data_IF_053305138906
#
_entry.id   IF_053305138906
#
_cell.length_a   1.000
_cell.length_b   1.000
_cell.length_c   1.000
_cell.angle_alpha   90.00
_cell.angle_beta   90.00
_cell.angle_gamma   90.00
#
_symmetry.space_group_name_H-M   'P 1'
#
loop_
_entity.id
_entity.type
_entity.pdbx_description
1 polymer ?
#
# COMPACT_ATOMS: atom_id res chain seq x y z
N UNK A 1 -11.61 0.63 -6.01
CA UNK A 1 -12.99 1.00 -6.24
C UNK A 1 -13.73 1.05 -5.45
N UNK A 2 -13.66 0.58 -4.08
CA UNK A 2 -14.89 0.84 -3.37
C UNK A 2 -15.13 -1.03 -3.08
N UNK A 3 -14.57 -2.04 -4.25
CA UNK A 3 -15.41 -3.48 -3.48
C UNK A 3 -14.08 -4.40 -3.48
N UNK A 4 -14.14 -5.30 -2.71
CA UNK A 4 -13.36 -6.26 -2.50
C UNK A 4 -12.92 -7.46 -2.96
N UNK A 5 -13.90 -7.77 -4.07
CA UNK A 5 -13.95 -8.46 -5.15
C UNK A 5 -13.14 -7.91 -6.21
N UNK A 6 -13.07 -7.15 -6.61
CA UNK A 6 -12.38 -6.48 -7.86
C UNK A 6 -10.87 -6.62 -7.66
N UNK A 7 -9.65 -6.60 -8.38
CA UNK A 7 -8.20 -6.21 -7.89
C UNK A 7 -7.88 -5.42 -9.14
N UNK A 8 -6.68 -5.10 -8.54
CA UNK A 8 -5.41 -4.82 -9.17
C UNK A 8 -3.96 -5.73 -9.27
N UNK A 9 -3.43 -5.45 -10.55
CA UNK A 9 -2.80 -6.74 -10.78
C UNK A 9 -1.53 -5.81 -11.77
N UNK A 10 -0.42 -6.03 -11.41
CA UNK A 10 0.81 -5.87 -12.17
C UNK A 10 1.15 -6.38 -13.06
N UNK A 11 2.10 -6.62 -13.58
CA UNK A 11 2.99 -7.87 -14.32
C UNK A 11 4.03 -8.04 -13.37
N UNK A 12 4.59 -9.30 -13.49
CA UNK A 12 5.55 -9.74 -12.50
C UNK A 12 7.21 -8.60 -13.33
N UNK A 13 7.27 -7.63 -11.99
CA UNK A 13 8.17 -7.40 -12.64
C UNK A 13 9.05 -6.58 -11.47
N UNK A 14 10.26 -6.23 -11.35
CA UNK A 14 11.29 -5.55 -10.10
C UNK A 14 10.65 -4.33 -9.76
N UNK A 15 10.34 -4.27 -8.57
CA UNK A 15 9.95 -3.19 -7.37
C UNK A 15 8.40 -2.95 -8.07
N UNK A 16 7.65 -3.79 -8.05
CA UNK A 16 6.32 -3.70 -8.49
C UNK A 16 5.59 -2.35 -7.58
N UNK A 17 4.74 -1.34 -8.00
CA UNK A 17 4.21 -0.33 -7.25
C UNK A 17 3.12 0.15 -7.52
N UNK A 18 1.82 0.63 -6.27
CA UNK A 18 0.85 1.27 -6.81
C UNK A 18 1.23 2.79 -6.09
N UNK A 19 0.47 3.90 -6.40
CA UNK A 19 1.03 5.44 -5.53
C UNK A 19 -0.65 5.87 -6.10
N UNK A 20 -1.18 6.37 -5.15
CA UNK A 20 -2.78 7.36 -5.10
C UNK A 20 -1.76 8.66 -4.65
N UNK A 21 -2.49 9.69 -5.78
CA UNK A 21 -2.68 11.35 -4.82
C UNK A 21 -3.98 11.72 -4.25
N UNK A 22 -3.87 11.79 -3.45
CA UNK A 22 -4.85 12.66 -2.25
C UNK A 22 -5.25 14.06 -2.62
N UNK A 23 -4.89 14.83 -3.82
CA UNK A 23 -5.06 15.65 -4.43
C UNK A 23 -4.45 16.92 -3.56
N UNK A 24 -4.48 16.83 -1.94
CA UNK A 24 -3.67 17.73 -1.31
C UNK A 24 -2.81 17.14 -0.43
N UNK A 25 -2.28 18.09 0.89
CA UNK A 25 -1.45 17.56 1.87
C UNK A 25 -2.41 17.25 2.97
N UNK A 26 -2.63 15.79 3.74
CA UNK A 26 -3.68 15.13 4.33
C UNK A 26 -2.31 15.05 5.91
N UNK A 27 -2.80 14.57 7.06
CA UNK A 27 -2.29 14.27 8.59
C UNK A 27 -2.91 12.91 7.97
N UNK A 28 -1.59 12.24 7.72
CA UNK A 28 -2.33 10.21 7.15
C UNK A 28 -2.15 9.65 9.15
N UNK A 29 -2.82 8.87 8.94
CA UNK A 29 -3.16 8.24 10.40
C UNK A 29 -2.27 6.64 10.58
N UNK A 30 -3.50 5.89 8.99
CA UNK A 30 -3.21 4.62 9.01
C UNK A 30 -3.39 4.57 7.67
N UNK A 31 -3.03 3.36 6.84
CA UNK A 31 -3.14 2.60 5.76
C UNK A 31 -3.43 1.31 6.26
N UNK A 32 -4.88 0.96 5.52
CA UNK A 32 -5.34 -0.12 5.30
C UNK A 32 -4.64 -1.26 3.66
N UNK A 33 -4.57 -2.08 3.89
CA UNK A 33 -4.64 -2.82 2.10
C UNK A 33 -5.53 -4.14 2.39
N UNK A 34 -5.87 -4.41 1.70
CA UNK A 34 -6.90 -5.88 1.26
C UNK A 34 -6.07 -6.90 0.12
N UNK A 35 -5.59 -7.84 0.88
CA UNK A 35 -4.89 -8.37 -0.74
C UNK A 35 -5.75 -9.38 -0.86
N UNK A 36 -5.67 -9.95 -2.44
CA UNK A 36 -6.29 -10.68 -2.88
C UNK A 36 -7.49 -11.63 -2.67
N UNK A 37 -8.29 -11.96 -2.84
CA UNK A 37 -9.32 -12.65 -2.05
C UNK A 37 -9.17 -14.37 -2.07
N UNK A 38 -9.25 -14.49 -3.29
CA UNK A 38 -9.53 -15.93 -3.98
C UNK A 38 -8.44 -16.69 -4.45
N UNK A 39 -6.98 -16.27 -4.31
CA UNK A 39 -6.09 -16.94 -4.48
C UNK A 39 -4.51 -16.02 -4.08
N UNK A 40 -2.89 -17.06 -4.02
CA UNK A 40 -2.01 -16.13 -3.91
C UNK A 40 -1.55 -15.33 -3.41
N UNK A 41 -2.10 -14.93 -1.85
CA UNK A 41 -1.99 -13.67 -1.78
C UNK A 41 -0.42 -14.05 -0.97
N UNK A 42 0.36 -15.27 -0.77
CA UNK A 42 1.84 -15.18 0.10
C UNK A 42 2.99 -14.18 -1.19
N UNK A 43 2.44 -13.71 -2.53
CA UNK A 43 3.05 -13.05 -3.41
C UNK A 43 2.76 -11.13 -2.55
N UNK A 44 2.38 -11.02 -1.83
CA UNK A 44 2.30 -9.73 -1.18
C UNK A 44 3.25 -10.32 -0.19
N UNK A 45 4.64 -9.27 -0.33
CA UNK A 45 5.71 -9.91 0.64
C UNK A 45 6.27 -8.35 0.59
N UNK A 46 7.43 -8.15 1.85
CA UNK A 46 8.70 -7.29 1.31
C UNK A 46 8.03 -5.76 1.01
N UNK A 47 6.58 -5.60 1.60
CA UNK A 47 5.87 -3.96 0.96
C UNK A 47 6.44 -2.87 2.30
N UNK A 48 6.65 -1.58 1.73
CA UNK A 48 6.97 -0.71 2.14
C UNK A 48 5.28 0.35 1.93
N UNK A 49 5.33 0.97 3.13
CA UNK A 49 4.30 1.92 2.34
C UNK A 49 5.37 3.17 2.59
N UNK A 50 4.91 4.12 1.96
CA UNK A 50 5.87 5.60 1.40
C UNK A 50 4.65 6.66 1.33
N UNK A 51 5.09 7.83 2.44
CA UNK A 51 4.07 8.55 2.37
C UNK A 51 4.79 10.17 1.93
N UNK A 52 4.45 10.89 1.13
CA UNK A 52 5.69 12.37 1.12
C UNK A 52 4.25 13.06 0.40
N UNK A 53 4.97 14.71 0.44
CA UNK A 53 4.55 15.81 -0.67
C UNK A 53 4.42 15.54 -1.91
N UNK A 54 6.03 14.88 -2.52
CA UNK A 54 6.16 14.77 -4.08
C UNK A 54 6.66 13.24 -4.11
N UNK A 55 7.11 12.67 -5.39
CA UNK A 55 7.61 11.25 -5.62
C UNK A 55 8.95 11.03 -5.09
N UNK A 56 9.48 12.41 -5.62
CA UNK A 56 11.03 11.75 -4.83
C UNK A 56 11.56 12.49 -3.22
N UNK A 57 10.09 13.02 -2.60
CA UNK A 57 10.18 13.46 -1.45
C UNK A 57 9.52 12.23 0.10
N UNK A 58 9.13 11.12 -0.37
CA UNK A 58 8.60 10.17 0.54
C UNK A 58 9.87 9.42 1.47
N UNK A 59 8.54 9.23 2.55
CA UNK A 59 9.17 9.14 4.12
C UNK A 59 8.61 7.76 4.37
N UNK A 60 9.40 6.59 4.56
CA UNK A 60 8.22 5.25 5.36
C UNK A 60 8.15 5.23 6.17
N UNK A 61 6.51 5.34 6.22
CA UNK A 61 5.54 4.92 7.15
C UNK A 61 5.60 3.44 7.90
N UNK A 62 5.16 2.12 6.98
CA UNK A 62 5.88 1.22 8.00
C UNK A 62 6.18 -0.21 6.45
N UNK A 63 7.00 -1.13 7.30
CA UNK A 63 7.41 -2.01 6.55
C UNK A 63 7.07 -3.42 7.47
N UNK A 64 6.52 -4.30 5.91
CA UNK A 64 5.71 -5.27 6.26
C UNK A 64 6.73 -6.56 5.48
N UNK A 65 7.63 -7.21 6.16
CA UNK A 65 8.26 -8.64 5.62
C UNK A 65 7.08 -9.28 5.18
N UNK A 66 6.30 -9.84 5.80
CA UNK A 66 5.57 -10.87 4.98
C UNK A 66 5.69 -12.34 5.21
N UNK A 67 4.92 -13.44 4.21
CA UNK A 67 4.11 -13.24 3.46
C UNK A 67 2.93 -13.02 4.01
N UNK A 68 1.97 -12.32 3.27
CA UNK A 68 0.58 -12.22 3.70
C UNK A 68 -0.40 -13.97 3.20
N UNK A 69 -1.13 -13.84 3.70
CA UNK A 69 -2.22 -14.90 3.02
C UNK A 69 -3.55 -14.34 2.25
N UNK A 70 -4.21 -15.36 1.65
CA UNK A 70 -5.02 -14.89 0.80
C UNK A 70 -6.56 -14.24 1.32
N UNK A 71 -6.68 -12.91 1.26
CA UNK A 71 -7.54 -12.41 1.82
C UNK A 71 -7.70 -11.41 3.23
N UNK A 72 -6.18 -11.78 3.29
CA UNK A 72 -5.32 -10.88 4.39
C UNK A 72 -5.90 -9.29 4.17
N UNK A 73 -6.46 -8.77 5.61
CA UNK A 73 -6.99 -7.03 6.14
C UNK A 73 -5.52 -6.84 6.52
N UNK A 74 -4.48 -6.00 6.35
CA UNK A 74 -3.43 -5.24 6.91
C UNK A 74 -3.73 -4.25 7.12
N UNK A 75 -3.66 -3.71 8.49
CA UNK A 75 -3.16 -2.34 9.08
C UNK A 75 -2.24 -2.01 9.10
N UNK A 76 -1.40 -1.09 8.50
CA UNK A 76 -0.65 -0.25 8.76
C UNK A 76 -0.43 1.20 9.70
N UNK A 77 0.14 1.40 10.56
CA UNK A 77 0.59 2.74 11.66
C UNK A 77 1.74 3.09 11.27
N UNK A 78 1.93 4.41 11.17
CA UNK A 78 3.33 5.10 10.74
C UNK A 78 4.43 5.49 12.14
N UNK A 79 4.36 4.81 12.99
CA UNK A 79 4.88 5.15 14.20
C UNK A 79 4.10 6.68 14.98
N UNK A 80 3.00 7.21 14.36
CA UNK A 80 3.01 8.85 14.45
C UNK A 80 2.38 9.32 13.03
N UNK A 81 1.58 10.28 13.02
CA UNK A 81 1.33 11.12 11.90
C UNK A 81 2.48 11.40 11.04
N UNK A 82 2.10 11.41 9.79
CA UNK A 82 3.08 11.87 8.27
C UNK A 82 1.89 12.56 7.45
N UNK A 83 2.63 13.69 8.04
CA UNK A 83 2.14 14.89 6.56
C UNK A 83 2.56 14.53 5.36
N UNK A 84 1.45 14.13 4.16
CA UNK A 84 1.62 13.89 2.72
C UNK A 84 0.41 14.18 1.49
N UNK A 85 0.53 13.88 0.66
CA UNK A 85 -0.21 14.23 -0.58
C UNK A 85 -0.07 12.89 -1.27
N UNK A 86 0.86 11.77 -1.60
CA UNK A 86 0.88 11.10 -2.07
C UNK A 86 1.30 9.40 -0.89
N UNK A 87 0.43 8.78 -1.57
CA UNK A 87 1.00 7.23 -0.75
C UNK A 87 1.00 6.14 -1.58
N UNK A 88 2.35 5.72 -1.41
CA UNK A 88 2.65 4.22 -2.62
C UNK A 88 3.52 3.38 -1.41
N UNK A 89 2.44 1.88 -1.97
CA UNK A 89 2.91 0.62 -1.84
C UNK A 89 3.87 0.48 -2.68
N UNK A 90 4.81 -0.32 -2.32
CA UNK A 90 6.20 -0.48 -3.03
C UNK A 90 6.67 -1.93 -2.66
N UNK A 91 6.58 -2.87 -3.31
CA UNK A 91 7.52 -4.36 -2.85
C UNK A 91 8.67 -4.32 -3.07
N UNK A 92 9.41 -4.76 -2.63
CA UNK A 92 11.33 -5.04 -2.93
C UNK A 92 11.66 -6.19 -3.46
N UNK A 93 10.84 -7.42 -4.06
CA UNK A 93 10.44 -8.09 -4.95
C UNK A 93 10.32 -8.09 -6.36
N UNK A 94 11.01 -9.20 -6.72
CA UNK A 94 10.59 -8.94 -8.51
C UNK A 94 8.80 -9.80 -8.43
N UNK A 95 8.30 -9.38 -8.57
CA UNK A 95 6.60 -10.09 -8.41
C UNK A 95 5.29 -9.41 -8.96
N UNK A 96 4.16 -10.21 -8.98
CA UNK A 96 2.94 -9.34 -8.97
C UNK A 96 3.01 -8.47 -7.75
N UNK A 97 2.63 -7.05 -8.21
CA UNK A 97 1.72 -6.42 -6.97
C UNK A 97 0.32 -6.62 -7.16
N UNK A 98 -0.32 -7.39 -6.30
CA UNK A 98 -2.02 -7.47 -6.62
C UNK A 98 -2.50 -7.33 -4.70
N UNK A 99 -3.66 -6.42 -5.03
CA UNK A 99 -4.17 -6.28 -3.73
C UNK A 99 -5.39 -5.36 -4.46
N UNK A 100 -6.74 -5.94 -3.23
CA UNK A 100 -8.16 -5.76 -3.68
C UNK A 100 -7.76 -4.08 -3.40
N UNK A 101 -8.32 -3.36 -2.58
CA UNK A 101 -8.27 -2.32 -2.23
C UNK A 101 -7.45 -1.44 -1.22
N UNK A 102 -7.11 0.01 -1.24
CA UNK A 102 -6.44 -0.12 -0.56
C UNK A 102 -7.39 1.49 0.71
N UNK A 103 -7.02 1.28 1.39
CA UNK A 103 -7.87 2.72 2.04
C UNK A 103 -6.55 3.64 2.89
N UNK A 104 -6.91 5.06 2.99
CA UNK A 104 -6.42 5.79 3.73
C UNK A 104 -7.08 6.93 4.55
N UNK A 105 -6.60 6.48 5.67
CA UNK A 105 -7.10 7.29 6.53
C UNK A 105 -6.74 8.31 7.12
N UNK A 106 -7.18 9.83 6.89
CA UNK A 106 -6.27 11.11 7.22
C UNK A 106 -7.31 11.99 7.26
N UNK A 107 -6.50 13.41 8.22
CA UNK A 107 -7.39 14.44 7.95
C UNK A 107 -6.33 15.80 7.39
N UNK A 108 -7.22 16.80 7.55
CA UNK A 108 -6.40 18.03 7.39
C UNK A 108 -5.84 19.02 8.58
#
# INVERSE_FOLDING_TARGET
DGRLNTIQHTNKEQFPFWVVDLGKIYDIERIEVFNRPNCCGKRLRDLDILIGPYHNAMKLCAHYAGPSHTGDHLVFQCGGVLRGRHVKLMMRTTEYLHVAEVKVFAWI
#
